data_IF_148676038945
#
_entry.id   IF_148676038945
#
_cell.length_a   1.000
_cell.length_b   1.000
_cell.length_c   1.000
_cell.angle_alpha   90.00
_cell.angle_beta   90.00
_cell.angle_gamma   90.00
#
_symmetry.space_group_name_H-M   'P 1'
#
loop_
_entity.id
_entity.type
_entity.pdbx_description
1 polymer ?
#
# COMPACT_ATOMS: atom_id res chain seq x y z
N UNK A 1 24.91 -52.68 -14.19
CA UNK A 1 23.80 -52.50 -14.20
C UNK A 1 23.28 -52.18 -12.86
N UNK A 2 23.75 -52.73 -12.01
CA UNK A 2 23.48 -52.42 -10.58
C UNK A 2 23.47 -51.08 -9.85
N UNK A 3 24.92 -50.45 -9.96
CA UNK A 3 25.25 -48.74 -9.95
C UNK A 3 24.42 -48.37 -10.33
N UNK A 4 24.06 -48.05 -11.65
CA UNK A 4 22.78 -47.56 -12.27
C UNK A 4 21.45 -47.13 -11.77
N UNK A 5 20.98 -48.41 -11.33
CA UNK A 5 19.75 -48.96 -10.75
C UNK A 5 19.90 -48.35 -9.17
N UNK A 6 21.26 -48.25 -8.17
CA UNK A 6 21.28 -47.49 -7.26
C UNK A 6 21.33 -45.89 -7.34
N UNK A 7 21.64 -45.14 -8.45
CA UNK A 7 21.89 -43.96 -8.43
C UNK A 7 20.45 -43.21 -8.57
N UNK A 8 19.87 -44.08 -9.40
CA UNK A 8 18.39 -43.62 -10.07
C UNK A 8 17.50 -43.87 -8.71
N UNK A 9 17.60 -44.82 -7.68
CA UNK A 9 16.76 -45.11 -6.56
C UNK A 9 16.98 -43.92 -5.87
N UNK A 10 18.48 -43.57 -5.35
CA UNK A 10 18.85 -42.26 -4.81
C UNK A 10 17.75 -41.28 -5.26
N UNK A 11 18.42 -40.70 -6.59
CA UNK A 11 17.77 -39.99 -7.43
C UNK A 11 15.66 -39.63 -7.05
N UNK A 12 15.64 -40.59 -7.05
CA UNK A 12 14.10 -41.08 -6.71
C UNK A 12 13.73 -40.56 -5.39
N UNK A 13 14.46 -40.61 -4.55
CA UNK A 13 13.96 -40.71 -3.07
C UNK A 13 14.49 -39.40 -2.62
N UNK A 14 15.63 -38.38 -3.30
CA UNK A 14 15.49 -37.13 -2.87
C UNK A 14 14.66 -36.25 -3.97
N UNK A 15 14.51 -36.90 -5.13
CA UNK A 15 12.90 -36.15 -5.66
C UNK A 15 11.49 -36.28 -4.85
N UNK A 16 11.18 -37.45 -4.03
CA UNK A 16 10.41 -37.32 -3.23
C UNK A 16 10.25 -36.25 -1.91
N UNK A 17 11.46 -36.17 -1.37
CA UNK A 17 11.31 -35.36 -0.36
C UNK A 17 11.34 -34.34 -0.79
N UNK A 18 11.33 -33.85 -1.87
CA UNK A 18 10.20 -32.86 -2.46
C UNK A 18 8.55 -32.10 -2.40
N UNK A 19 7.99 -33.79 -1.91
CA UNK A 19 6.49 -33.64 -1.92
C UNK A 19 6.47 -32.21 -0.99
N UNK A 20 5.75 -31.52 -1.98
CA UNK A 20 4.83 -30.80 -1.57
C UNK A 20 3.89 -30.49 -0.16
N UNK A 21 4.64 -30.64 1.22
CA UNK A 21 4.35 -31.30 2.32
C UNK A 21 4.48 -29.89 3.25
N UNK A 22 3.80 -29.03 4.22
CA UNK A 22 4.38 -28.21 4.76
C UNK A 22 5.55 -28.93 5.39
N UNK A 23 6.36 -27.85 6.44
CA UNK A 23 7.75 -28.33 7.23
C UNK A 23 6.68 -28.10 8.42
N UNK A 24 7.78 -29.33 9.13
CA UNK A 24 7.87 -29.47 10.53
C UNK A 24 7.22 -28.61 11.50
N UNK A 25 7.82 -27.15 10.68
CA UNK A 25 8.54 -26.04 11.44
C UNK A 25 7.10 -25.13 11.17
N UNK A 26 6.63 -25.19 9.69
CA UNK A 26 5.49 -24.18 9.73
C UNK A 26 4.16 -24.53 10.66
N UNK A 27 3.63 -25.83 10.66
CA UNK A 27 3.37 -26.75 11.12
C UNK A 27 3.14 -26.40 12.67
N UNK A 28 4.47 -26.40 13.39
CA UNK A 28 4.59 -25.95 14.70
C UNK A 28 3.53 -24.67 14.90
N UNK A 29 4.17 -23.95 13.80
CA UNK A 29 4.24 -22.24 13.61
C UNK A 29 2.43 -22.21 14.10
N UNK A 30 1.83 -22.82 12.65
CA UNK A 30 0.43 -22.71 12.61
C UNK A 30 -0.51 -23.32 13.68
N UNK A 31 -0.26 -24.48 14.89
CA UNK A 31 -0.66 -24.72 15.70
C UNK A 31 -0.65 -23.86 16.73
N UNK A 32 0.93 -23.14 17.25
CA UNK A 32 0.87 -22.14 18.13
C UNK A 32 0.17 -20.90 17.67
N UNK A 33 0.02 -20.56 16.51
CA UNK A 33 -0.91 -19.83 16.40
C UNK A 33 -2.56 -19.65 16.23
N UNK A 34 -2.88 -21.23 16.35
CA UNK A 34 -4.07 -21.55 16.56
C UNK A 34 -4.65 -21.71 17.83
N UNK A 35 -3.46 -21.92 18.84
CA UNK A 35 -3.76 -22.71 20.06
C UNK A 35 -4.00 -21.00 21.28
N UNK A 36 -3.55 -19.47 20.63
CA UNK A 36 -3.82 -18.70 21.40
C UNK A 36 -5.22 -18.22 21.38
N UNK A 37 -6.30 -18.82 20.76
CA UNK A 37 -7.86 -19.14 20.73
C UNK A 37 -8.18 -17.62 20.67
N UNK A 38 -9.29 -17.52 21.57
CA UNK A 38 -9.86 -15.96 22.45
C UNK A 38 -8.50 -14.96 23.13
N UNK A 39 -8.11 -13.74 22.50
CA UNK A 39 -7.58 -13.09 23.02
C UNK A 39 -7.89 -12.53 24.59
N UNK A 40 -6.71 -12.28 25.56
CA UNK A 40 -7.48 -11.62 26.66
C UNK A 40 -5.98 -11.53 27.06
N UNK A 41 -6.28 -10.65 28.62
CA UNK A 41 -4.86 -9.90 28.93
C UNK A 41 -4.21 -11.08 29.43
N UNK A 42 -4.37 -12.65 29.75
CA UNK A 42 -3.46 -13.49 29.75
C UNK A 42 -2.88 -14.22 28.61
N UNK A 43 -2.85 -13.85 27.48
CA UNK A 43 -2.68 -14.57 26.11
C UNK A 43 -1.51 -14.39 25.62
N UNK A 44 -0.90 -13.16 26.55
CA UNK A 44 0.84 -13.03 26.08
C UNK A 44 1.50 -14.23 26.22
N UNK A 45 1.76 -15.22 26.90
CA UNK A 45 2.52 -16.10 26.76
C UNK A 45 2.31 -17.12 25.78
N UNK A 46 0.76 -17.91 24.87
CA UNK A 46 0.30 -18.04 23.69
C UNK A 46 1.07 -17.49 22.67
N UNK A 47 1.02 -16.14 22.81
CA UNK A 47 1.17 -14.78 21.24
C UNK A 47 2.81 -14.74 21.07
N UNK A 48 3.78 -14.80 22.35
CA UNK A 48 4.94 -14.84 22.44
C UNK A 48 5.50 -15.99 22.33
N UNK A 49 5.14 -17.13 22.37
CA UNK A 49 5.56 -18.51 21.68
C UNK A 49 5.07 -18.94 20.57
N UNK A 50 3.85 -18.41 20.10
CA UNK A 50 3.61 -18.86 18.40
C UNK A 50 4.32 -17.25 18.07
N UNK A 51 4.58 -16.22 17.88
CA UNK A 51 5.59 -15.36 17.24
C UNK A 51 7.39 -15.74 17.15
N UNK A 52 7.73 -16.80 18.24
CA UNK A 52 8.74 -17.24 18.27
C UNK A 52 9.13 -18.39 17.15
N UNK A 53 8.13 -19.18 17.30
CA UNK A 53 7.91 -20.23 15.80
C UNK A 53 7.96 -19.49 14.32
N UNK A 54 6.98 -18.56 14.39
CA UNK A 54 7.10 -17.87 13.24
C UNK A 54 8.48 -17.00 12.54
N UNK A 55 8.69 -16.58 13.84
CA UNK A 55 10.05 -15.83 13.07
C UNK A 55 11.64 -16.30 13.07
N UNK A 56 11.54 -17.74 13.41
CA UNK A 56 12.54 -18.89 12.96
C UNK A 56 12.53 -19.69 11.54
N UNK A 57 11.43 -18.73 11.21
CA UNK A 57 10.67 -19.57 9.79
C UNK A 57 11.76 -18.72 8.92
N UNK A 58 12.20 -19.77 7.18
CA UNK A 58 12.48 -18.80 6.44
C UNK A 58 11.33 -18.07 5.74
N UNK A 59 11.86 -17.26 4.87
CA UNK A 59 10.79 -16.26 4.01
C UNK A 59 9.72 -16.80 3.40
N UNK A 60 10.33 -18.00 2.82
CA UNK A 60 9.68 -19.28 1.87
C UNK A 60 9.12 -20.09 2.69
N UNK A 61 9.20 -20.11 3.98
CA UNK A 61 8.30 -20.70 5.11
C UNK A 61 7.24 -20.06 5.47
N UNK A 62 7.19 -18.89 5.68
CA UNK A 62 6.55 -17.70 6.61
C UNK A 62 5.74 -17.54 5.44
N UNK A 63 5.63 -17.54 3.95
CA UNK A 63 4.42 -17.80 2.92
C UNK A 63 3.91 -19.00 2.94
N UNK A 64 4.17 -19.84 3.45
CA UNK A 64 3.59 -21.03 3.70
C UNK A 64 2.55 -21.19 5.59
N UNK A 65 2.76 -20.34 6.24
CA UNK A 65 1.61 -20.46 6.90
C UNK A 65 0.13 -20.18 6.55
N UNK A 66 -0.50 -20.34 6.86
CA UNK A 66 -2.01 -20.46 6.43
C UNK A 66 -2.79 -19.34 7.33
N UNK A 67 -2.25 -19.23 8.61
CA UNK A 67 -2.77 -18.66 9.40
C UNK A 67 -2.11 -17.22 10.02
N UNK A 68 -1.52 -16.47 9.46
CA UNK A 68 -0.07 -15.80 9.62
C UNK A 68 -1.52 -14.53 10.65
N UNK A 69 -2.28 -13.86 9.39
CA UNK A 69 -3.10 -12.89 9.75
C UNK A 69 -3.54 -12.87 11.20
N UNK A 70 -3.93 -14.17 11.53
CA UNK A 70 -4.63 -14.82 13.22
C UNK A 70 -3.64 -14.11 13.89
N UNK A 71 -2.22 -14.93 13.77
CA UNK A 71 -1.16 -14.34 14.87
C UNK A 71 -1.50 -12.66 15.11
N UNK A 72 -1.24 -11.98 13.52
CA UNK A 72 -0.93 -10.53 13.75
C UNK A 72 -2.31 -9.88 14.17
N UNK A 73 -3.44 -10.39 14.04
CA UNK A 73 -4.84 -9.76 14.89
C UNK A 73 -4.40 -10.49 16.29
N UNK A 74 -4.25 -11.19 16.84
CA UNK A 74 -3.89 -11.69 18.28
C UNK A 74 -3.04 -10.80 18.82
N UNK A 75 -1.87 -10.57 18.16
CA UNK A 75 -1.13 -9.34 18.54
C UNK A 75 -1.90 -7.94 18.65
N UNK A 76 -2.47 -7.45 17.68
CA UNK A 76 -2.97 -6.19 17.85
C UNK A 76 -3.83 -5.56 19.21
N UNK A 77 -4.91 -7.34 19.17
CA UNK A 77 -5.82 -7.04 20.16
C UNK A 77 -5.08 -7.51 21.51
N UNK A 78 -4.14 -8.39 21.86
CA UNK A 78 -3.81 -7.99 22.91
C UNK A 78 -2.97 -6.69 23.28
N UNK A 79 -2.20 -6.22 22.15
CA UNK A 79 -1.40 -4.85 22.74
C UNK A 79 -3.02 -3.56 23.12
N UNK A 80 -3.83 -3.50 22.59
CA UNK A 80 -5.00 -3.02 22.87
C UNK A 80 -5.94 -3.07 24.31
N UNK A 81 -5.94 -4.57 24.42
CA UNK A 81 -5.98 -4.89 25.74
C UNK A 81 -5.23 -4.60 26.97
N UNK A 82 -3.98 -4.24 26.40
CA UNK A 82 -2.77 -3.90 27.47
C UNK A 82 -2.86 -2.01 27.76
N UNK A 83 -3.76 -1.74 26.87
CA UNK A 83 -3.75 -0.23 27.10
C UNK A 83 -2.09 0.58 26.12
N UNK A 84 -1.39 -0.69 25.91
CA UNK A 84 -0.16 0.12 25.20
C UNK A 84 -0.51 1.59 24.38
N UNK A 85 -0.40 2.74 24.89
CA UNK A 85 -0.67 3.89 24.41
C UNK A 85 0.13 4.16 23.11
N UNK A 86 1.86 3.50 23.19
CA UNK A 86 2.39 3.58 22.38
C UNK A 86 1.96 2.82 20.98
N UNK A 87 1.25 2.10 20.85
CA UNK A 87 0.67 0.99 20.40
C UNK A 87 0.04 1.53 19.26
N UNK A 88 -0.90 2.13 20.22
CA UNK A 88 -2.26 2.74 19.56
C UNK A 88 -2.00 4.03 18.70
N UNK A 89 -1.12 5.66 19.45
CA UNK A 89 -1.15 6.34 18.45
C UNK A 89 0.08 5.75 17.52
N UNK A 90 0.62 4.55 17.27
CA UNK A 90 1.86 4.30 15.88
C UNK A 90 0.17 3.40 15.09
N UNK A 91 -0.24 3.14 15.55
CA UNK A 91 -1.47 2.16 14.41
C UNK A 91 -2.05 3.47 13.92
N UNK A 92 -2.58 4.42 14.75
CA UNK A 92 -3.35 5.48 14.37
C UNK A 92 -2.34 6.17 12.90
N UNK A 93 -1.27 6.66 13.38
CA UNK A 93 -0.48 7.23 12.49
C UNK A 93 -0.66 6.69 11.56
N UNK A 94 0.40 4.98 11.59
CA UNK A 94 -0.15 4.59 10.35
C UNK A 94 -1.31 4.28 9.05
N UNK A 95 -2.37 4.51 9.83
CA UNK A 95 -3.54 4.18 9.28
C UNK A 95 -3.69 5.92 8.28
N UNK A 96 -3.68 6.74 8.92
CA UNK A 96 -3.45 8.09 8.18
C UNK A 96 -3.08 7.99 7.37
N UNK A 97 -1.70 7.60 7.43
CA UNK A 97 -0.08 7.16 6.66
C UNK A 97 -0.89 6.43 5.25
N UNK A 98 -1.41 5.60 5.35
CA UNK A 98 -2.07 4.87 4.40
C UNK A 98 -3.90 5.27 3.67
N UNK A 99 -4.38 5.66 3.96
CA UNK A 99 -5.11 6.93 3.32
C UNK A 99 -4.67 7.64 2.24
N UNK A 100 -3.78 8.25 3.19
CA UNK A 100 -3.16 9.91 2.44
C UNK A 100 -2.55 8.56 0.85
N UNK A 101 -2.00 7.66 1.38
CA UNK A 101 -0.94 6.93 0.24
C UNK A 101 -1.82 6.01 -1.06
N UNK A 102 -3.12 5.59 -0.51
CA UNK A 102 -4.15 5.39 -1.33
C UNK A 102 -4.98 5.81 -2.28
N UNK A 103 -5.08 7.33 -1.45
CA UNK A 103 -5.88 8.66 -2.01
C UNK A 103 -4.91 9.07 -3.11
N UNK A 104 -3.34 9.69 -2.63
CA UNK A 104 -2.67 9.63 -3.85
C UNK A 104 -2.41 8.67 -5.02
N UNK A 105 -2.57 7.47 -4.89
CA UNK A 105 -2.23 6.49 -5.80
C UNK A 105 -3.43 6.51 -6.33
N UNK A 106 -4.41 6.84 -5.88
CA UNK A 106 -5.85 6.71 -7.04
C UNK A 106 -6.26 7.79 -7.29
N UNK A 107 -5.76 8.84 -7.14
CA UNK A 107 -5.36 10.34 -7.60
C UNK A 107 -4.82 10.44 -9.24
N UNK A 108 -3.26 9.83 -8.73
CA UNK A 108 -2.26 9.89 -9.66
C UNK A 108 -3.12 8.68 -11.26
N UNK A 109 -3.47 7.88 -10.78
CA UNK A 109 -3.91 6.96 -11.55
C UNK A 109 -5.11 7.58 -12.65
N UNK A 110 -5.73 8.69 -11.67
CA UNK A 110 -7.03 9.05 -12.37
C UNK A 110 -6.05 10.29 -13.45
N UNK A 111 -5.18 11.25 -12.54
CA UNK A 111 -4.68 12.13 -13.77
C UNK A 111 -4.00 11.55 -14.62
N UNK A 112 -2.81 11.17 -15.06
CA UNK A 112 -2.21 10.03 -15.52
C UNK A 112 -3.53 9.67 -16.50
N UNK A 113 -4.70 8.75 -16.53
CA UNK A 113 -5.48 8.17 -17.02
C UNK A 113 -6.26 8.87 -17.72
N UNK A 114 -6.44 10.37 -16.90
CA UNK A 114 -7.27 11.27 -17.89
C UNK A 114 -6.33 12.06 -19.32
N UNK A 115 -4.84 12.34 -18.73
CA UNK A 115 -3.72 12.61 -19.98
C UNK A 115 -4.08 11.48 -21.07
N UNK A 116 -3.89 10.38 -20.70
CA UNK A 116 -3.29 9.39 -21.54
C UNK A 116 -4.76 8.82 -22.25
N UNK A 117 -6.05 9.26 -22.20
CA UNK A 117 -7.09 8.97 -23.14
C UNK A 117 -7.28 10.61 -23.84
N UNK A 118 -7.12 11.53 -23.55
CA UNK A 118 -6.93 13.24 -24.28
C UNK A 118 -5.55 13.18 -24.99
N UNK A 119 -4.58 12.26 -25.14
CA UNK A 119 -3.13 11.72 -25.84
C UNK A 119 -3.93 11.29 -26.79
N UNK A 120 -4.49 10.10 -26.85
CA UNK A 120 -4.92 8.99 -27.42
C UNK A 120 -6.23 9.72 -28.58
N UNK A 121 -6.65 10.67 -27.99
CA UNK A 121 -7.72 11.16 -28.46
C UNK A 121 -7.57 12.67 -29.47
N UNK A 122 -6.58 12.96 -29.22
CA UNK A 122 -5.66 14.07 -30.21
C UNK A 122 -6.31 13.73 -31.46
N UNK A 123 -6.57 15.75 -32.30
CA UNK A 123 -6.37 15.76 -33.56
C UNK A 123 -4.56 15.76 -34.14
N UNK A 124 -4.37 16.05 -35.06
CA UNK A 124 -2.97 16.52 -35.40
C UNK A 124 -2.44 17.78 -35.42
N UNK A 125 -3.13 18.70 -34.30
CA UNK A 125 -2.94 20.05 -33.54
C UNK A 125 -2.26 19.28 -32.36
N UNK A 126 -2.50 18.41 -31.57
CA UNK A 126 -2.43 17.78 -30.58
C UNK A 126 -3.36 18.56 -29.71
N UNK A 127 -4.55 18.76 -29.67
CA UNK A 127 -5.69 19.21 -28.99
C UNK A 127 -7.09 18.09 -29.48
N UNK A 128 -7.69 17.68 -28.07
CA UNK A 128 -8.51 16.43 -27.97
C UNK A 128 -10.23 17.18 -27.79
N UNK A 129 -11.16 16.43 -28.29
CA UNK A 129 -12.68 17.21 -27.48
C UNK A 129 -12.81 17.18 -26.06
N UNK A 130 -13.28 18.32 -25.21
CA UNK A 130 -13.44 17.66 -24.12
C UNK A 130 -14.73 16.90 -24.11
N UNK A 131 -14.86 15.74 -23.54
CA UNK A 131 -16.48 15.20 -23.02
C UNK A 131 -16.23 14.52 -21.39
N UNK A 132 -17.02 15.13 -20.64
CA UNK A 132 -16.94 15.09 -19.59
C UNK A 132 -17.01 13.53 -18.99
N UNK A 133 -18.25 12.72 -20.09
CA UNK A 133 -18.32 11.50 -19.37
C UNK A 133 -16.60 10.46 -19.95
N UNK A 134 -16.82 10.62 -20.95
CA UNK A 134 -14.96 9.86 -21.25
C UNK A 134 -13.83 10.19 -19.99
N UNK A 135 -13.72 11.77 -19.98
CA UNK A 135 -12.38 11.74 -19.18
C UNK A 135 -13.16 11.12 -17.63
N UNK A 136 -14.22 11.27 -17.60
CA UNK A 136 -14.54 10.14 -15.59
C UNK A 136 -14.24 9.01 -15.67
N UNK A 137 -14.53 8.48 -17.55
CA UNK A 137 -13.97 7.16 -17.52
C UNK A 137 -12.53 6.75 -17.05
N UNK A 138 -11.71 7.71 -17.83
CA UNK A 138 -10.47 7.71 -17.94
C UNK A 138 -9.95 8.47 -16.76
N UNK A 139 -10.34 8.61 -15.43
CA UNK A 139 -10.36 9.20 -13.80
C UNK A 139 -11.46 8.89 -12.94
N UNK A 140 -11.40 7.78 -12.80
CA UNK A 140 -11.95 6.71 -11.90
C UNK A 140 -12.57 7.98 -10.54
N UNK A 141 -11.31 8.00 -9.95
CA UNK A 141 -11.22 8.93 -8.70
C UNK A 141 -11.78 10.07 -8.47
N UNK A 142 -12.08 10.99 -9.90
CA UNK A 142 -12.52 11.81 -9.97
C UNK A 142 -13.08 12.55 -10.77
N UNK A 143 -14.27 11.12 -11.06
CA UNK A 143 -15.33 10.84 -11.74
C UNK A 143 -16.80 11.87 -11.66
N UNK A 144 -16.94 11.66 -10.04
CA UNK A 144 -17.82 12.55 -9.65
C UNK A 144 -18.14 13.48 -9.58
N UNK A 145 -16.68 14.60 -9.55
CA UNK A 145 -16.49 15.79 -9.92
C UNK A 145 -15.72 16.41 -11.42
N UNK A 146 -15.91 15.55 -11.95
CA UNK A 146 -15.52 15.85 -13.50
C UNK A 146 -15.72 17.16 -14.28
N UNK A 147 -17.11 17.14 -13.86
CA UNK A 147 -17.60 18.87 -14.23
C UNK A 147 -17.99 19.76 -13.35
N UNK A 148 -17.26 19.71 -12.24
CA UNK A 148 -16.49 20.82 -11.44
C UNK A 148 -15.38 21.13 -12.22
N UNK A 149 -14.49 20.02 -12.16
CA UNK A 149 -12.79 20.35 -12.73
C UNK A 149 -13.61 20.94 -14.16
N UNK A 150 -13.85 21.13 -15.09
CA UNK A 150 -13.94 21.38 -16.52
C UNK A 150 -14.63 22.79 -16.15
N UNK A 151 -15.74 23.15 -14.77
CA UNK A 151 -16.18 24.40 -14.96
C UNK A 151 -14.75 25.27 -14.21
N UNK A 152 -14.12 24.70 -12.92
CA UNK A 152 -13.16 25.36 -12.56
C UNK A 152 -12.12 26.22 -13.30
N UNK A 153 -12.07 25.03 -14.76
CA UNK A 153 -10.54 26.16 -14.84
C UNK A 153 -11.40 26.87 -16.86
N UNK A 154 -13.03 27.29 -16.64
CA UNK A 154 -13.37 28.05 -17.77
C UNK A 154 -13.32 27.33 -18.79
N UNK A 155 -13.91 26.14 -18.66
CA UNK A 155 -13.68 25.02 -19.97
C UNK A 155 -15.15 24.96 -20.19
N UNK A 156 -15.94 24.80 -21.33
CA UNK A 156 -17.01 24.45 -21.88
C UNK A 156 -16.99 22.43 -21.97
N UNK A 157 -18.13 21.90 -21.72
CA UNK A 157 -18.06 20.34 -22.47
C UNK A 157 -18.34 20.75 -24.34
N UNK A 158 -17.17 19.83 -25.03
CA UNK A 158 -17.26 20.18 -26.82
C UNK A 158 -15.98 21.07 -26.53
N UNK A 159 -15.37 21.37 -26.08
CA UNK A 159 -14.25 22.53 -26.38
C UNK A 159 -13.07 21.42 -26.73
N UNK A 160 -12.13 22.51 -27.58
CA UNK A 160 -11.00 21.84 -28.02
C UNK A 160 -9.88 22.32 -27.32
N UNK A 161 -8.90 21.51 -26.11
CA UNK A 161 -8.11 22.24 -25.51
C UNK A 161 -7.15 20.75 -25.42
N UNK A 162 -5.55 21.54 -25.34
CA UNK A 162 -4.62 20.34 -25.28
C UNK A 162 -4.68 19.31 -24.57
N UNK A 163 -4.54 18.51 -25.31
CA UNK A 163 -4.23 17.10 -23.91
C UNK A 163 -3.93 17.25 -22.87
N UNK A 164 -2.61 18.15 -22.77
CA UNK A 164 -2.07 18.23 -21.25
C UNK A 164 -3.40 19.05 -20.22
N UNK A 165 -4.52 20.26 -20.95
CA UNK A 165 -5.71 19.73 -20.19
C UNK A 165 -6.26 19.14 -19.26
N UNK A 166 -6.61 17.74 -19.56
CA UNK A 166 -6.98 16.65 -19.19
C UNK A 166 -6.25 16.45 -18.00
N UNK A 167 -5.02 15.79 -17.54
CA UNK A 167 -4.67 15.99 -16.61
C UNK A 167 -4.87 17.14 -14.92
N UNK A 168 -4.77 18.49 -16.06
CA UNK A 168 -5.62 19.52 -14.71
C UNK A 168 -7.16 19.29 -14.36
N UNK A 169 -7.55 19.00 -15.37
CA UNK A 169 -9.45 18.67 -15.59
C UNK A 169 -9.35 17.46 -14.34
N UNK A 170 -8.81 17.17 -14.10
CA UNK A 170 -8.59 15.52 -13.12
C UNK A 170 -8.57 16.25 -11.64
N UNK A 171 -7.15 16.82 -11.75
CA UNK A 171 -6.72 17.49 -10.38
C UNK A 171 -7.63 18.58 -9.87
N UNK A 172 -8.31 19.19 -10.73
CA UNK A 172 -9.46 20.49 -10.20
C UNK A 172 -10.15 19.45 -10.02
N UNK A 173 -10.98 18.36 -10.54
CA UNK A 173 -11.97 17.64 -9.45
C UNK A 173 -11.40 17.25 -8.37
N UNK A 174 -10.28 16.31 -8.68
CA UNK A 174 -9.82 15.86 -7.32
C UNK A 174 -10.02 17.33 -6.09
N UNK A 175 -9.28 18.33 -6.21
CA UNK A 175 -9.64 19.60 -5.47
C UNK A 175 -11.11 19.57 -5.34
N UNK A 176 -12.07 19.60 -6.21
CA UNK A 176 -13.89 19.74 -5.73
C UNK A 176 -14.09 18.56 -4.78
N UNK A 177 -13.26 17.55 -4.87
CA UNK A 177 -13.96 16.74 -3.98
C UNK A 177 -13.36 16.01 -2.72
N UNK A 178 -11.85 17.25 -2.29
CA UNK A 178 -11.37 17.73 -0.74
C UNK A 178 -10.23 16.18 -1.08
N UNK A 179 -9.82 15.49 -1.73
CA UNK A 179 -9.24 14.67 -2.09
C UNK A 179 -7.46 15.47 -1.27
N UNK A 180 -7.04 16.49 -1.95
CA UNK A 180 -6.05 17.10 -1.55
C UNK A 180 -6.04 17.88 -0.14
N UNK A 181 -6.87 18.48 0.41
CA UNK A 181 -7.33 18.48 1.75
C UNK A 181 -6.86 17.02 2.60
N UNK A 182 -7.99 16.13 2.24
CA UNK A 182 -8.09 14.93 3.65
C UNK A 182 -6.18 14.59 3.45
N UNK A 183 -5.83 14.51 2.34
CA UNK A 183 -4.42 14.11 2.04
C UNK A 183 -3.37 15.04 3.01
N UNK A 184 -3.36 15.79 2.65
CA UNK A 184 -2.64 16.82 3.21
C UNK A 184 -3.53 17.08 5.35
N UNK A 185 -4.11 16.45 5.54
CA UNK A 185 -4.44 16.62 6.95
C UNK A 185 -4.39 15.54 7.96
N UNK A 186 -4.22 14.46 6.96
CA UNK A 186 -3.69 13.01 7.63
C UNK A 186 -1.98 12.98 7.44
N UNK A 187 -1.46 13.60 6.41
CA UNK A 187 -0.25 13.54 6.80
C UNK A 187 0.36 14.46 7.53
N UNK A 188 -0.20 15.71 8.08
CA UNK A 188 0.08 16.68 9.16
C UNK A 188 -0.57 15.60 10.58
N UNK A 189 -1.34 14.80 10.27
CA UNK A 189 -1.76 14.21 11.31
C UNK A 189 -1.00 12.84 12.20
N UNK A 190 -0.72 12.68 10.88
CA UNK A 190 0.41 11.29 11.28
C UNK A 190 1.80 11.86 11.27
N UNK A 191 2.09 12.92 10.79
CA UNK A 191 3.43 13.51 11.23
C UNK A 191 3.84 14.01 12.62
N UNK A 192 2.43 14.95 13.41
CA UNK A 192 2.45 15.20 14.65
C UNK A 192 2.93 13.83 15.45
N UNK A 193 1.44 12.83 15.33
CA UNK A 193 2.24 11.28 16.02
C UNK A 193 3.34 11.13 16.20
N UNK A 194 4.24 11.46 14.96
CA UNK A 194 5.32 10.53 14.75
C UNK A 194 6.76 11.49 15.33
N UNK A 195 6.49 13.04 15.14
CA UNK A 195 6.76 13.72 16.22
C UNK A 195 6.93 13.98 17.39
N UNK A 196 5.86 13.73 18.20
CA UNK A 196 5.47 13.61 19.25
C UNK A 196 6.54 12.67 20.21
N UNK A 197 6.97 13.39 20.97
CA UNK A 197 8.21 11.77 21.67
C UNK A 197 6.82 10.99 22.69
N UNK A 198 6.96 10.14 22.21
CA UNK A 198 6.42 9.29 23.57
C UNK A 198 7.37 9.11 24.41
N UNK A 199 6.97 8.43 25.57
CA UNK A 199 8.26 8.69 27.24
C UNK A 199 8.55 7.55 26.99
N UNK A 200 8.33 6.22 26.09
CA UNK A 200 9.30 5.18 25.39
C UNK A 200 9.74 5.42 23.63
N UNK A 201 10.99 5.90 24.14
CA UNK A 201 12.13 6.08 22.90
C UNK A 201 12.45 4.68 22.20
N UNK A 202 12.70 3.24 23.17
CA UNK A 202 12.67 2.31 22.50
C UNK A 202 11.50 1.71 21.75
N UNK A 203 10.63 2.43 21.54
CA UNK A 203 9.59 1.74 20.07
C UNK A 203 10.30 1.10 18.62
N UNK A 204 9.84 0.63 18.60
CA UNK A 204 10.52 -0.20 17.14
C UNK A 204 9.54 0.24 16.36
N UNK A 205 8.47 1.05 16.38
CA UNK A 205 7.01 1.00 15.74
C UNK A 205 8.13 2.76 15.12
N UNK A 206 8.18 3.94 15.94
CA UNK A 206 8.85 5.40 15.12
C UNK A 206 9.66 4.92 14.11
N UNK A 207 10.98 4.67 14.35
CA UNK A 207 11.99 4.25 12.88
C UNK A 207 11.00 3.73 11.81
N UNK A 208 10.20 2.83 11.62
CA UNK A 208 9.51 2.64 10.64
C UNK A 208 8.44 3.28 10.29
N UNK A 209 7.73 3.97 11.41
CA UNK A 209 6.99 5.20 10.60
C UNK A 209 7.66 6.50 10.39
N UNK A 210 8.61 6.57 10.18
CA UNK A 210 9.35 7.62 10.09
C UNK A 210 9.38 6.98 8.22
N UNK A 211 10.31 6.01 7.89
CA UNK A 211 10.31 5.63 6.52
C UNK A 211 9.46 5.87 5.89
N UNK A 212 8.12 5.36 6.75
CA UNK A 212 6.64 4.85 5.49
C UNK A 212 6.35 6.59 5.59
N UNK A 213 6.24 7.37 6.41
CA UNK A 213 5.98 9.04 6.37
C UNK A 213 6.46 9.17 4.92
N UNK A 214 8.17 9.32 4.80
CA UNK A 214 9.36 9.83 4.01
C UNK A 214 8.60 9.25 2.45
N UNK A 215 8.48 8.09 2.31
CA UNK A 215 8.29 7.36 1.54
C UNK A 215 6.60 7.97 0.49
N UNK A 216 5.49 8.19 1.48
CA UNK A 216 4.30 8.61 1.33
C UNK A 216 4.45 9.98 0.81
N UNK A 217 5.31 10.70 1.84
CA UNK A 217 5.58 12.42 2.01
C UNK A 217 6.02 12.45 0.07
N UNK A 218 6.74 12.05 0.15
CA UNK A 218 6.91 12.24 -1.50
C UNK A 218 6.34 11.81 -2.43
N UNK A 219 5.84 10.71 -2.31
CA UNK A 219 4.40 10.88 -3.46
C UNK A 219 3.57 11.76 -3.07
N UNK A 220 3.29 12.61 -2.28
CA UNK A 220 1.96 13.56 -2.13
C UNK A 220 2.78 14.41 -2.59
N UNK A 221 4.31 15.04 -2.66
CA UNK A 221 4.67 15.89 -3.48
C UNK A 221 4.29 15.97 -4.68
N UNK A 222 5.02 14.78 -5.58
CA UNK A 222 4.49 14.35 -6.52
C UNK A 222 2.95 14.21 -7.11
N UNK A 223 2.20 14.30 -6.15
CA UNK A 223 1.01 13.97 -6.56
C UNK A 223 0.07 15.58 -6.54
N UNK A 224 0.39 16.24 -5.91
CA UNK A 224 0.40 17.74 -6.21
C UNK A 224 0.91 18.55 -6.81
N UNK A 225 1.74 18.48 -7.69
CA UNK A 225 2.54 18.86 -8.50
C UNK A 225 2.96 17.86 -9.55
N UNK A 226 2.82 16.90 -10.18
CA UNK A 226 2.81 16.27 -11.01
C UNK A 226 3.87 16.65 -12.19
N UNK A 227 5.13 16.14 -12.34
CA UNK A 227 6.10 16.96 -13.79
C UNK A 227 6.27 15.62 -14.21
N UNK A 228 6.44 15.86 -15.75
CA UNK A 228 7.76 14.80 -16.54
C UNK A 228 7.47 15.59 -17.88
N UNK A 229 8.68 14.82 -18.90
CA UNK A 229 8.91 15.27 -20.10
C UNK A 229 7.58 14.48 -21.07
N UNK A 230 7.21 13.36 -20.74
CA UNK A 230 6.36 12.59 -21.33
C UNK A 230 5.36 11.67 -20.35
N UNK A 231 4.40 11.12 -20.92
CA UNK A 231 3.27 10.02 -20.34
C UNK A 231 4.32 8.74 -19.38
N UNK A 232 5.56 8.33 -20.79
CA UNK A 232 6.31 7.16 -20.09
C UNK A 232 6.90 7.38 -18.79
N UNK A 233 7.87 8.50 -18.51
CA UNK A 233 8.27 9.11 -17.57
C UNK A 233 7.49 9.26 -16.44
N UNK A 234 6.46 10.56 -16.37
CA UNK A 234 5.22 10.28 -15.46
C UNK A 234 4.90 8.60 -14.86
N UNK A 235 4.62 7.79 -15.82
CA UNK A 235 4.54 6.54 -15.55
C UNK A 235 5.63 5.65 -14.21
N UNK A 236 6.59 5.70 -14.99
CA UNK A 236 7.92 5.36 -14.23
C UNK A 236 8.04 5.87 -12.66
N UNK A 237 7.98 7.31 -12.80
CA UNK A 237 7.79 7.83 -11.45
C UNK A 237 6.72 7.43 -10.36
N UNK A 238 5.57 7.35 -11.26
CA UNK A 238 4.46 6.85 -10.16
C UNK A 238 4.66 5.05 -9.72
N UNK A 239 5.14 4.44 -10.94
CA UNK A 239 5.14 3.19 -10.31
C UNK A 239 6.66 2.77 -9.56
N UNK A 240 7.81 4.08 -9.70
CA UNK A 240 8.99 4.23 -8.67
C UNK A 240 8.34 4.52 -7.13
N UNK A 241 7.32 5.43 -6.84
CA UNK A 241 6.79 5.99 -5.44
C UNK A 241 5.68 4.45 -5.01
N UNK A 242 4.77 3.95 -6.20
CA UNK A 242 4.18 3.09 -5.55
C UNK A 242 4.95 1.90 -4.97
N UNK A 243 5.94 1.62 -5.71
CA UNK A 243 7.64 0.45 -5.03
C UNK A 243 7.61 1.12 -3.83
N UNK A 244 8.15 2.44 -3.37
CA UNK A 244 8.55 3.00 -2.56
C UNK A 244 7.74 2.58 -0.84
N UNK A 245 6.21 3.13 -1.22
CA UNK A 245 5.77 2.53 -0.21
C UNK A 245 5.09 0.88 -0.19
N UNK A 246 5.00 0.64 -0.86
CA UNK A 246 4.73 -0.78 -0.55
C UNK A 246 6.05 -1.48 -0.06
N UNK A 247 7.13 -1.21 -0.25
CA UNK A 247 8.32 -1.55 0.94
C UNK A 247 8.39 -0.73 1.58
N UNK A 248 8.31 -0.36 1.88
CA UNK A 248 7.98 0.61 3.44
C UNK A 248 6.73 0.19 4.37
N UNK A 249 5.36 -0.31 3.87
CA UNK A 249 4.31 -0.75 3.94
C UNK A 249 4.63 -1.87 4.66
N UNK A 250 5.60 -2.84 3.89
CA UNK A 250 6.10 -4.33 4.18
C UNK A 250 6.32 -4.43 5.71
N UNK A 251 6.81 -3.36 5.95
CA UNK A 251 7.43 -3.33 7.38
C UNK A 251 6.02 -3.62 8.60
N UNK A 252 5.40 -3.07 8.18
CA UNK A 252 4.08 -3.23 8.75
C UNK A 252 3.06 -4.13 8.70
N UNK A 253 3.98 -5.15 8.91
CA UNK A 253 2.75 -7.00 8.67
C UNK A 253 1.97 -6.70 10.45
N UNK A 254 1.81 -5.90 11.23
CA UNK A 254 1.18 -5.82 12.53
C UNK A 254 0.49 -5.22 12.64
N UNK A 255 0.00 -3.88 11.67
CA UNK A 255 -0.76 -3.32 11.61
C UNK A 255 -2.05 -3.33 10.63
N UNK A 256 -2.32 -4.73 9.63
CA UNK A 256 -2.61 -5.30 8.71
C UNK A 256 -3.60 -6.39 9.34
#
# INVERSE_FOLDING_TARGET
MERIAALLLCAIILLSLCACGKSEAVSAAENAIKDIGEVTAASGDAIARAQKLYSILTESEKEKVSNRLALIEAQDEFKELQGDVTYTSAKEAYEKLNEAAELCISGMKSIYGAWSYAKSNTNQFGSFRVDGISLGKAAPAANSHIHDGIKALGIESGDWVSWTYAGYIAQAALEAKGVYNTVSTDMEEAGDIIRTPSQNEDSSYYPKLNEYYSAVYSYVDFFKEPSGNDLEQISDVMSNHEKEISSADAGFLFYK
#
